data_IF_224102647762
#
_entry.id   IF_224102647762
#
_cell.length_a   1.000
_cell.length_b   1.000
_cell.length_c   1.000
_cell.angle_alpha   90.00
_cell.angle_beta   90.00
_cell.angle_gamma   90.00
#
_symmetry.space_group_name_H-M   'P 1'
#
loop_
_entity.id
_entity.type
_entity.pdbx_description
1 polymer ?
#
# COMPACT_ATOMS: atom_id res chain seq x y z
N UNK A 1 18.34 23.70 5.02
CA UNK A 1 17.28 24.69 5.23
C UNK A 1 17.47 25.95 3.86
N UNK A 2 18.37 26.07 3.06
CA UNK A 2 19.01 27.32 2.17
C UNK A 2 18.26 26.35 0.94
N UNK A 3 18.62 25.31 0.64
CA UNK A 3 18.28 24.53 -0.21
C UNK A 3 16.48 24.21 0.05
N UNK A 4 16.16 24.20 0.78
CA UNK A 4 14.63 23.74 0.75
C UNK A 4 13.55 25.19 0.33
N UNK A 5 14.72 26.32 0.82
CA UNK A 5 13.89 27.74 0.14
C UNK A 5 14.15 27.92 -1.19
N UNK A 6 15.17 27.20 -2.12
CA UNK A 6 15.71 27.73 -3.15
C UNK A 6 14.23 26.49 -3.96
N UNK A 7 14.02 25.34 -3.43
CA UNK A 7 13.42 24.19 -4.33
C UNK A 7 11.43 25.37 -3.98
N UNK A 8 11.30 26.05 -2.67
CA UNK A 8 10.10 26.48 -2.70
C UNK A 8 9.97 27.70 -3.64
N UNK A 9 10.75 28.00 -3.64
CA UNK A 9 11.07 29.33 -4.46
C UNK A 9 9.95 29.87 -5.73
N UNK A 10 9.95 29.10 -6.54
CA UNK A 10 8.93 28.64 -7.65
C UNK A 10 7.38 29.25 -7.28
N UNK A 11 6.87 28.48 -5.78
CA UNK A 11 5.41 27.97 -5.45
C UNK A 11 5.29 29.40 -4.63
N UNK A 12 5.44 30.37 -4.70
CA UNK A 12 4.98 32.16 -4.40
C UNK A 12 3.78 31.68 -2.78
N UNK A 13 2.87 31.08 -3.11
CA UNK A 13 1.44 31.41 -2.16
C UNK A 13 2.03 29.67 -1.42
N UNK A 14 2.78 29.15 -0.89
CA UNK A 14 3.56 27.75 -0.05
C UNK A 14 2.70 28.84 1.22
N UNK A 15 2.58 27.94 1.87
CA UNK A 15 2.35 28.23 3.96
C UNK A 15 3.18 27.30 4.78
N UNK A 16 2.88 25.92 4.27
CA UNK A 16 3.79 24.83 4.78
C UNK A 16 4.62 24.24 3.76
N UNK A 17 5.58 23.19 3.95
CA UNK A 17 6.47 22.43 3.40
C UNK A 17 6.82 21.23 3.86
N UNK A 18 6.37 19.82 3.61
CA UNK A 18 7.04 18.69 3.84
C UNK A 18 8.08 18.10 2.94
N UNK A 19 9.02 17.46 3.10
CA UNK A 19 9.83 16.69 2.46
C UNK A 19 10.17 15.46 3.35
N UNK A 20 9.85 14.25 2.84
CA UNK A 20 10.09 12.90 3.78
C UNK A 20 11.23 12.48 2.60
N UNK A 21 11.78 11.88 3.19
CA UNK A 21 12.95 10.60 2.46
C UNK A 21 12.69 9.39 2.89
N UNK A 22 13.16 8.34 2.68
CA UNK A 22 13.72 7.17 3.13
C UNK A 22 14.28 6.30 2.17
N UNK A 23 15.00 5.65 3.11
CA UNK A 23 16.38 4.80 2.25
C UNK A 23 16.66 3.29 2.97
N UNK A 24 16.38 2.45 2.21
CA UNK A 24 17.33 1.24 3.34
C UNK A 24 17.96 0.47 1.95
N UNK A 25 19.08 -0.07 2.66
CA UNK A 25 19.84 -0.44 1.33
C UNK A 25 20.44 0.68 0.05
N UNK A 26 20.58 -0.32 -0.86
CA UNK A 26 20.56 0.45 -2.16
C UNK A 26 19.03 1.08 -2.41
N UNK A 27 17.58 1.26 -1.60
CA UNK A 27 16.49 1.87 -2.33
C UNK A 27 16.32 2.51 -1.60
N UNK A 28 15.59 4.11 -1.80
CA UNK A 28 15.40 5.19 -1.69
C UNK A 28 13.94 5.55 -2.45
N UNK A 29 13.29 6.61 -1.73
CA UNK A 29 12.32 7.09 -1.97
C UNK A 29 12.32 8.99 -1.09
N UNK A 30 11.84 9.55 -2.14
CA UNK A 30 11.76 10.79 -1.71
C UNK A 30 10.28 11.96 -1.63
N UNK A 31 9.47 12.42 -1.40
CA UNK A 31 8.66 13.10 -1.41
C UNK A 31 8.49 14.09 -0.69
N UNK A 32 8.27 15.25 -1.54
CA UNK A 32 8.29 16.63 -1.18
C UNK A 32 6.50 17.34 -1.83
N UNK A 33 6.12 17.97 -0.38
CA UNK A 33 5.18 18.82 -0.95
C UNK A 33 4.47 19.54 -0.04
N UNK A 34 3.75 20.52 -0.72
CA UNK A 34 3.70 21.76 0.19
C UNK A 34 1.91 22.21 0.11
N UNK A 35 1.69 22.76 1.22
CA UNK A 35 0.20 23.50 1.03
C UNK A 35 0.30 24.89 1.00
N UNK A 36 -0.73 25.66 0.04
CA UNK A 36 -0.98 26.57 -0.43
C UNK A 36 -1.90 27.25 0.57
N UNK A 37 -2.40 28.52 0.49
CA UNK A 37 -2.77 29.36 1.23
C UNK A 37 -4.17 29.33 1.50
N UNK A 38 -5.10 28.70 0.44
CA UNK A 38 -5.99 28.16 -0.10
C UNK A 38 -6.29 26.66 0.57
N UNK A 39 -5.99 26.06 1.30
CA UNK A 39 -5.45 24.43 1.78
C UNK A 39 -4.98 23.82 0.59
N UNK A 40 -5.33 24.09 -0.57
CA UNK A 40 -4.46 23.09 -1.51
C UNK A 40 -3.16 22.45 -1.39
N UNK A 41 -3.04 21.22 -1.68
CA UNK A 41 -1.17 20.65 -1.48
C UNK A 41 -1.04 20.45 -2.99
N UNK A 42 -0.08 21.30 -3.24
CA UNK A 42 1.28 21.21 -4.31
C UNK A 42 2.15 19.80 -4.11
N UNK A 43 2.88 18.94 -5.13
CA UNK A 43 3.91 18.43 -4.92
C UNK A 43 5.02 19.12 -5.80
N UNK A 44 6.41 18.77 -5.32
CA UNK A 44 7.32 19.46 -6.21
C UNK A 44 8.32 18.28 -6.35
N UNK A 45 9.05 18.34 -7.74
CA UNK A 45 10.44 16.97 -7.50
C UNK A 45 11.28 17.50 -7.16
N UNK A 46 11.72 16.94 -5.78
CA UNK A 46 13.19 17.12 -5.76
C UNK A 46 14.26 16.18 -6.81
N UNK A 47 15.29 17.02 -7.19
CA UNK A 47 16.64 16.39 -7.34
C UNK A 47 18.04 17.13 -7.50
N UNK A 48 19.09 16.60 -7.37
CA UNK A 48 19.90 17.28 -7.06
C UNK A 48 20.52 16.98 -5.88
N UNK A 49 21.42 18.47 -5.69
CA UNK A 49 21.97 18.93 -4.60
C UNK A 49 21.13 18.74 -3.56
N UNK A 50 19.73 18.70 -2.99
CA UNK A 50 18.58 18.39 -2.17
C UNK A 50 18.51 16.99 -1.32
N UNK A 51 18.52 16.32 -2.60
CA UNK A 51 18.62 14.76 -2.63
C UNK A 51 20.05 14.36 -1.97
N UNK A 52 21.33 15.06 -2.19
CA UNK A 52 22.54 14.55 -1.98
C UNK A 52 22.71 14.81 -0.64
N UNK A 53 22.10 15.79 -0.05
CA UNK A 53 22.59 16.80 1.17
C UNK A 53 21.33 15.52 2.46
N UNK A 54 21.05 15.07 2.13
CA UNK A 54 20.03 13.89 2.59
C UNK A 54 20.52 12.82 2.86
N UNK A 55 21.33 12.40 1.98
CA UNK A 55 22.51 11.22 1.76
C UNK A 55 23.61 11.52 2.95
N UNK A 56 24.26 12.66 2.68
CA UNK A 56 25.16 13.33 3.21
C UNK A 56 24.59 13.02 4.96
N UNK A 57 23.67 13.73 5.44
CA UNK A 57 23.18 14.05 6.45
C UNK A 57 23.01 12.24 7.44
N UNK A 58 22.38 11.89 6.28
CA UNK A 58 22.07 10.01 6.69
C UNK A 58 23.41 9.63 7.57
N UNK A 59 24.27 9.67 6.59
CA UNK A 59 25.66 9.28 6.73
C UNK A 59 26.70 9.86 8.07
N UNK A 60 26.48 11.42 7.97
CA UNK A 60 26.50 11.93 9.09
C UNK A 60 25.66 11.35 10.46
N UNK A 61 24.92 11.28 10.36
CA UNK A 61 23.60 10.82 11.66
C UNK A 61 23.90 9.27 11.77
N UNK A 62 24.93 8.42 11.49
CA UNK A 62 25.08 7.27 11.33
C UNK A 62 26.01 6.57 12.96
N UNK A 63 25.00 6.17 13.62
CA UNK A 63 25.29 5.97 14.91
C UNK A 63 26.24 4.84 14.76
N UNK A 64 27.26 4.33 15.70
CA UNK A 64 28.12 3.02 15.38
C UNK A 64 27.19 1.81 16.02
N UNK A 65 26.52 2.06 17.06
CA UNK A 65 25.49 1.01 17.53
C UNK A 65 24.25 1.10 17.18
N UNK A 66 23.66 2.14 16.56
CA UNK A 66 22.46 1.98 15.82
C UNK A 66 22.23 1.96 14.47
N UNK A 67 23.57 2.19 14.01
CA UNK A 67 23.41 2.10 12.07
C UNK A 67 22.59 3.44 11.52
N UNK A 68 21.80 3.53 10.68
CA UNK A 68 21.47 4.85 9.90
C UNK A 68 19.87 5.14 10.60
N UNK A 69 19.27 6.31 9.89
CA UNK A 69 17.91 6.02 10.31
C UNK A 69 17.08 5.98 8.94
N UNK A 70 15.91 4.98 9.05
CA UNK A 70 15.65 4.05 7.95
C UNK A 70 14.44 5.47 6.81
N UNK A 71 14.09 6.26 7.56
CA UNK A 71 13.49 7.73 7.15
C UNK A 71 13.32 8.85 8.19
N UNK A 72 13.45 9.89 7.08
CA UNK A 72 13.47 11.04 7.83
C UNK A 72 12.33 12.43 7.05
N UNK A 73 12.18 13.05 7.68
CA UNK A 73 11.57 14.56 7.51
C UNK A 73 11.59 15.93 8.15
N UNK A 74 11.57 16.71 7.08
CA UNK A 74 11.58 18.53 7.64
C UNK A 74 10.24 18.60 6.82
N UNK A 75 9.85 19.65 8.01
CA UNK A 75 8.69 19.89 8.01
C UNK A 75 9.07 21.56 8.38
N UNK A 76 8.70 22.67 6.97
CA UNK A 76 8.77 24.25 7.11
C UNK A 76 7.54 24.65 7.30
N UNK A 77 7.66 25.56 7.96
CA UNK A 77 6.48 26.39 8.44
C UNK A 77 7.35 27.98 8.07
N UNK A 78 6.23 28.71 6.63
CA UNK A 78 7.24 29.73 6.04
C UNK A 78 6.29 31.19 6.86
N UNK A 79 5.23 31.06 7.91
CA UNK A 79 4.79 32.21 8.75
C UNK A 79 5.63 32.23 10.21
N UNK A 80 6.00 31.35 10.47
CA UNK A 80 6.81 31.22 11.58
C UNK A 80 8.66 31.28 11.55
N UNK A 81 8.84 30.88 10.26
CA UNK A 81 10.04 30.77 9.78
C UNK A 81 10.70 29.55 10.30
N UNK A 82 10.31 28.37 10.90
CA UNK A 82 10.68 26.94 11.82
C UNK A 82 10.55 26.27 11.12
N UNK A 83 11.81 25.05 11.61
CA UNK A 83 11.94 23.99 10.63
C UNK A 83 11.80 22.95 11.92
N UNK A 84 11.54 21.78 11.40
CA UNK A 84 11.51 20.76 12.68
C UNK A 84 12.17 19.52 11.38
N UNK A 85 12.98 18.60 12.12
CA UNK A 85 13.36 17.61 11.75
C UNK A 85 12.95 15.97 12.16
N UNK A 86 12.57 15.02 11.99
CA UNK A 86 12.26 14.04 12.45
C UNK A 86 12.61 12.39 12.10
N UNK A 87 12.97 11.86 12.49
CA UNK A 87 13.97 10.61 11.98
C UNK A 87 13.20 9.06 12.08
N UNK A 88 13.10 8.15 11.42
CA UNK A 88 12.59 7.09 12.28
C UNK A 88 13.53 6.04 11.84
N UNK A 89 14.12 5.59 13.15
CA UNK A 89 15.04 4.58 13.24
C UNK A 89 14.79 3.04 13.09
N UNK A 90 13.44 2.60 13.65
CA UNK A 90 12.99 1.61 14.28
C UNK A 90 11.67 0.63 13.11
N UNK A 91 10.95 1.84 12.77
CA UNK A 91 9.64 1.35 12.02
C UNK A 91 9.77 0.94 10.67
N UNK A 92 9.43 -0.18 10.18
CA UNK A 92 10.00 -0.72 9.06
C UNK A 92 9.34 0.41 7.74
N UNK A 93 9.72 0.51 7.13
CA UNK A 93 9.21 1.85 6.05
C UNK A 93 8.48 1.27 4.58
N UNK A 94 7.20 1.81 4.14
CA UNK A 94 6.50 1.41 3.20
C UNK A 94 6.62 2.13 1.85
N UNK A 95 7.69 2.16 0.83
CA UNK A 95 8.02 3.32 0.16
C UNK A 95 7.13 3.80 -0.73
N UNK A 96 5.43 3.24 -0.92
CA UNK A 96 4.30 3.26 -1.51
C UNK A 96 3.86 4.23 -0.54
N UNK A 97 3.54 3.95 1.24
CA UNK A 97 2.84 4.55 2.22
C UNK A 97 3.50 5.68 1.76
N UNK A 98 4.64 6.34 1.73
CA UNK A 98 5.35 7.43 1.76
C UNK A 98 4.00 8.57 0.72
N UNK A 99 3.78 7.96 -0.48
CA UNK A 99 3.59 8.78 -1.26
C UNK A 99 1.68 9.16 -1.33
N UNK A 100 1.37 9.93 -0.71
CA UNK A 100 0.19 9.73 -0.94
C UNK A 100 -0.47 10.30 -2.12
N UNK A 101 -2.11 10.03 -2.30
CA UNK A 101 -2.50 9.82 -3.66
C UNK A 101 -1.94 8.72 -4.70
N UNK A 102 -1.14 8.57 -4.49
CA UNK A 102 -0.81 7.07 -5.40
C UNK A 102 -1.40 6.25 -5.19
N UNK A 103 -2.34 5.79 -6.45
CA UNK A 103 -2.38 4.19 -7.02
C UNK A 103 -1.94 3.63 -6.54
N UNK A 104 -2.24 2.48 -5.39
CA UNK A 104 -1.54 1.37 -5.18
C UNK A 104 -1.31 0.20 -6.31
N UNK A 105 -2.09 0.60 -7.26
CA UNK A 105 -1.83 -0.50 -9.01
C UNK A 105 -0.51 -0.16 -9.95
N UNK A 106 0.22 1.41 -9.25
CA UNK A 106 1.48 2.00 -9.90
C UNK A 106 2.65 1.57 -9.53
N UNK A 107 2.74 1.04 -7.84
CA UNK A 107 3.68 0.61 -7.16
C UNK A 107 4.04 -0.64 -6.69
N UNK A 108 5.17 -1.44 -6.73
CA UNK A 108 5.43 -2.50 -6.52
C UNK A 108 5.58 -2.23 -4.35
N UNK A 109 4.77 -3.26 -3.83
CA UNK A 109 4.46 -2.42 -2.51
C UNK A 109 5.70 -3.57 -1.97
N UNK A 110 6.39 -4.21 -2.52
CA UNK A 110 7.66 -4.99 -1.47
C UNK A 110 8.77 -4.43 -1.47
N UNK A 111 8.37 -2.89 -1.83
CA UNK A 111 9.49 -1.79 -2.05
C UNK A 111 9.64 -1.26 -0.67
N UNK A 112 10.64 -1.36 0.13
CA UNK A 112 11.59 -1.85 -0.22
C UNK A 112 12.38 -3.03 0.08
N UNK A 113 12.53 -4.10 -0.67
CA UNK A 113 12.45 -5.36 -0.64
C UNK A 113 13.29 -6.22 0.27
N UNK A 114 13.33 -7.53 0.93
CA UNK A 114 14.20 -7.92 1.90
C UNK A 114 15.53 -8.28 2.22
N UNK A 115 15.91 -8.04 0.52
CA UNK A 115 17.19 -7.72 0.01
C UNK A 115 17.79 -6.79 0.30
N UNK A 116 17.08 -5.70 0.40
CA UNK A 116 17.72 -3.90 0.87
C UNK A 116 17.79 -3.98 1.95
N UNK A 117 17.24 -4.81 3.30
CA UNK A 117 17.13 -4.64 4.70
C UNK A 117 18.60 -5.64 4.96
N UNK A 118 18.83 -6.34 4.40
CA UNK A 118 20.58 -7.25 4.16
C UNK A 118 21.41 -5.68 3.99
N UNK A 119 21.24 -5.71 2.61
CA UNK A 119 22.43 -4.71 2.31
C UNK A 119 22.21 -3.09 3.61
N UNK A 120 21.18 -2.76 3.91
CA UNK A 120 21.23 -1.66 5.13
C UNK A 120 21.94 -2.12 6.10
N UNK A 121 21.89 -3.48 7.01
CA UNK A 121 22.41 -3.53 8.20
C UNK A 121 24.11 -3.49 7.32
N UNK A 122 24.51 -4.44 6.85
CA UNK A 122 25.83 -4.37 5.89
C UNK A 122 26.48 -3.13 5.71
N UNK A 123 25.44 -1.77 4.90
CA UNK A 123 25.96 -0.42 4.98
C UNK A 123 26.21 0.31 6.66
N UNK A 124 24.92 0.26 7.24
CA UNK A 124 24.86 0.49 8.46
C UNK A 124 24.59 -0.21 9.59
N UNK A 125 26.34 -0.91 9.97
CA UNK A 125 25.64 -2.01 10.89
C UNK A 125 25.00 -1.61 12.24
N UNK A 126 24.22 -2.07 13.43
CA UNK A 126 23.48 -2.27 14.25
C UNK A 126 23.88 -3.56 15.16
N UNK A 127 24.04 -3.22 16.59
CA UNK A 127 24.17 -3.53 18.23
C UNK A 127 22.87 -4.51 17.86
N UNK A 128 22.94 -5.70 18.61
CA UNK A 128 21.48 -6.39 18.45
C UNK A 128 20.44 -6.22 19.19
N UNK A 129 20.92 -4.63 20.35
CA UNK A 129 19.76 -4.20 20.88
C UNK A 129 19.16 -3.32 19.81
N UNK A 130 19.30 -2.42 19.09
CA UNK A 130 19.24 -1.59 18.26
C UNK A 130 18.18 -2.67 16.28
N UNK A 131 18.54 -3.67 16.98
CA UNK A 131 17.85 -4.28 15.45
C UNK A 131 16.62 -4.95 16.05
N UNK A 132 15.68 -3.95 15.25
CA UNK A 132 14.12 -4.04 15.69
C UNK A 132 13.43 -5.59 15.50
N UNK A 133 12.55 -6.14 16.47
CA UNK A 133 12.23 -7.63 16.24
C UNK A 133 11.75 -8.06 14.54
N UNK A 134 10.73 -7.09 14.23
CA UNK A 134 10.78 -7.54 12.50
C UNK A 134 11.91 -7.70 11.85
N UNK A 135 12.94 -6.69 11.79
CA UNK A 135 13.92 -6.65 11.11
C UNK A 135 14.98 -7.66 11.43
N UNK A 136 14.67 -8.57 12.65
CA UNK A 136 15.80 -9.68 13.38
C UNK A 136 14.78 -10.82 12.73
N UNK A 137 14.26 -10.58 12.29
CA UNK A 137 13.23 -11.98 12.20
C UNK A 137 13.20 -12.22 10.17
N UNK A 138 13.31 -11.23 9.85
CA UNK A 138 13.81 -10.99 8.10
C UNK A 138 14.89 -11.50 7.99
N UNK A 139 16.12 -10.62 8.60
CA UNK A 139 17.39 -11.09 8.07
C UNK A 139 18.00 -12.39 8.52
N UNK A 140 17.31 -13.22 9.49
CA UNK A 140 17.42 -14.28 10.62
C UNK A 140 17.12 -15.08 9.34
N UNK A 141 15.92 -15.07 8.72
CA UNK A 141 15.41 -15.90 7.01
C UNK A 141 16.17 -16.25 6.42
N UNK A 142 17.48 -16.06 6.49
CA UNK A 142 18.51 -16.32 5.65
C UNK A 142 18.89 -17.82 6.31
N UNK A 143 17.97 -18.64 5.26
CA UNK A 143 18.43 -20.49 5.33
C UNK A 143 17.81 -20.92 6.35
N UNK A 144 16.14 -20.46 6.71
CA UNK A 144 15.59 -21.78 6.88
C UNK A 144 14.31 -21.57 6.34
N UNK A 145 14.22 -22.99 5.79
CA UNK A 145 12.59 -23.58 4.93
C UNK A 145 11.49 -22.23 5.46
N UNK A 146 10.85 -22.07 4.59
CA UNK A 146 9.41 -21.18 4.93
C UNK A 146 8.69 -21.99 6.11
N UNK A 147 8.82 -21.47 7.54
CA UNK A 147 7.83 -22.33 8.54
C UNK A 147 6.58 -22.50 8.39
N UNK A 148 5.94 -23.46 9.47
CA UNK A 148 4.33 -23.67 8.68
C UNK A 148 4.03 -22.62 9.08
N UNK A 149 3.89 -21.05 9.93
CA UNK A 149 3.60 -20.13 10.69
C UNK A 149 3.49 -19.57 9.98
N UNK A 150 4.58 -19.24 8.76
CA UNK A 150 4.39 -17.99 7.65
C UNK A 150 3.38 -18.18 6.58
N UNK A 151 2.37 -17.25 6.65
CA UNK A 151 1.41 -18.04 5.80
C UNK A 151 0.06 -18.65 6.38
N UNK A 152 -0.04 -18.87 8.01
CA UNK A 152 -0.96 -18.94 8.28
C UNK A 152 -2.33 -18.39 8.20
N UNK A 153 -2.26 -16.86 8.08
CA UNK A 153 -3.51 -15.90 8.01
C UNK A 153 -4.05 -15.85 6.35
N UNK A 154 -2.95 -16.26 5.42
CA UNK A 154 -3.44 -16.68 3.96
C UNK A 154 -4.14 -18.00 3.94
N UNK A 155 -3.54 -19.19 4.61
CA UNK A 155 -4.14 -20.39 4.66
C UNK A 155 -5.49 -20.59 5.02
N UNK A 156 -5.99 -19.60 6.03
CA UNK A 156 -7.11 -19.49 6.95
C UNK A 156 -7.89 -18.71 5.96
N UNK A 157 -7.69 -17.98 5.31
CA UNK A 157 -8.34 -16.94 4.42
C UNK A 157 -8.83 -17.61 3.73
N UNK A 158 -8.15 -18.39 2.55
CA UNK A 158 -8.22 -19.46 1.46
C UNK A 158 -9.41 -20.49 2.20
N UNK A 159 -9.15 -20.78 3.19
CA UNK A 159 -10.40 -22.09 3.81
C UNK A 159 -11.26 -21.73 4.44
N UNK A 160 -11.77 -20.09 5.02
CA UNK A 160 -12.45 -19.29 4.87
C UNK A 160 -13.87 -19.51 4.45
N UNK A 161 -14.99 -19.79 4.82
CA UNK A 161 -16.25 -19.89 3.75
C UNK A 161 -17.09 -18.23 3.31
N UNK A 162 -17.04 -18.12 2.09
CA UNK A 162 -17.83 -17.20 1.63
C UNK A 162 -19.04 -16.63 2.01
N UNK A 163 -19.27 -15.73 2.56
CA UNK A 163 -20.15 -14.61 3.07
C UNK A 163 -20.90 -13.67 2.30
N UNK A 164 -21.73 -13.44 2.18
CA UNK A 164 -23.13 -12.20 1.38
C UNK A 164 -22.81 -11.82 2.35
N UNK A 165 -22.68 -9.96 1.70
CA UNK A 165 -22.70 -9.01 2.40
C UNK A 165 -24.09 -8.64 2.83
N UNK A 166 -24.07 -7.85 3.60
CA UNK A 166 -25.75 -7.56 4.33
C UNK A 166 -26.22 -7.04 3.84
N UNK A 167 -25.61 -6.26 2.98
CA UNK A 167 -26.41 -5.22 1.92
C UNK A 167 -26.69 -5.94 0.79
N UNK A 168 -26.18 -7.04 0.35
CA UNK A 168 -26.52 -7.44 -0.63
C UNK A 168 -27.09 -8.77 -0.52
N UNK A 169 -27.70 -9.45 0.60
CA UNK A 169 -28.29 -10.66 1.04
C UNK A 169 -29.35 -11.09 0.27
N UNK A 170 -30.03 -10.17 0.02
CA UNK A 170 -31.63 -10.81 -1.24
C UNK A 170 -30.43 -11.41 -2.82
N UNK A 171 -29.62 -10.83 -2.78
CA UNK A 171 -29.41 -11.44 -3.86
C UNK A 171 -29.00 -12.64 -4.08
N UNK A 172 -28.73 -13.54 -2.56
CA UNK A 172 -28.26 -15.12 -2.41
C UNK A 172 -29.56 -16.04 -3.73
N UNK A 173 -30.37 -15.41 -3.48
CA UNK A 173 -31.86 -16.12 -3.44
C UNK A 173 -31.70 -16.31 -5.71
N UNK A 174 -30.95 -14.87 -5.85
CA UNK A 174 -31.00 -14.83 -7.27
C UNK A 174 -29.62 -16.07 -8.23
N UNK A 175 -30.01 -16.99 -9.09
CA UNK A 175 -28.89 -17.92 -9.32
C UNK A 175 -28.06 -17.03 -10.42
N UNK A 176 -28.45 -15.90 -10.66
CA UNK A 176 -27.33 -14.94 -11.30
C UNK A 176 -26.04 -14.64 -10.87
N UNK A 177 -26.14 -14.02 -10.05
CA UNK A 177 -26.18 -13.33 -8.50
C UNK A 177 -25.19 -14.75 -7.76
N UNK A 178 -25.79 -15.62 -7.48
CA UNK A 178 -24.94 -16.88 -6.66
C UNK A 178 -23.62 -17.41 -7.82
N UNK A 179 -23.63 -17.20 -9.24
CA UNK A 179 -22.67 -17.62 -10.30
C UNK A 179 -21.89 -16.51 -10.07
N UNK A 180 -21.91 -14.87 -9.77
CA UNK A 180 -21.38 -13.73 -9.72
C UNK A 180 -20.82 -14.13 -8.66
N UNK A 181 -21.56 -14.34 -7.13
CA UNK A 181 -20.71 -14.88 -5.57
C UNK A 181 -19.56 -16.30 -5.44
N UNK A 182 -19.93 -16.99 -6.32
CA UNK A 182 -19.23 -18.40 -6.67
C UNK A 182 -18.16 -17.55 -7.06
N UNK A 183 -17.53 -16.68 -8.14
CA UNK A 183 -16.35 -16.44 -8.90
C UNK A 183 -16.03 -15.74 -9.00
N UNK A 184 -16.62 -14.72 -7.31
CA UNK A 184 -15.78 -13.75 -6.74
C UNK A 184 -14.82 -14.95 -5.47
N UNK A 185 -15.65 -15.81 -5.10
CA UNK A 185 -14.61 -16.01 -4.48
C UNK A 185 -13.88 -17.32 -4.92
N UNK A 186 -13.48 -17.90 -5.88
CA UNK A 186 -12.93 -18.85 -7.00
C UNK A 186 -11.58 -17.71 -7.29
N UNK A 187 -11.89 -15.90 -8.00
CA UNK A 187 -11.20 -15.48 -8.06
C UNK A 187 -10.36 -14.63 -7.04
N UNK A 188 -10.62 -14.38 -5.67
CA UNK A 188 -9.74 -14.01 -4.64
C UNK A 188 -9.21 -15.39 -4.09
N UNK A 189 -9.27 -16.68 -4.25
CA UNK A 189 -8.62 -17.63 -3.66
C UNK A 189 -7.46 -17.91 -4.86
N UNK A 190 -7.86 -17.41 -6.14
CA UNK A 190 -6.72 -17.36 -6.93
C UNK A 190 -5.58 -16.29 -6.79
N UNK A 191 -6.33 -15.08 -5.93
CA UNK A 191 -5.30 -13.89 -5.91
C UNK A 191 -4.70 -14.32 -4.78
N UNK A 192 -5.35 -14.64 -4.37
CA UNK A 192 -4.20 -15.24 -2.60
C UNK A 192 -3.08 -16.35 -2.90
N UNK A 193 -3.44 -17.31 -3.85
CA UNK A 193 -2.46 -17.73 -4.27
C UNK A 193 -1.37 -17.65 -5.16
N UNK A 194 -1.70 -16.51 -5.69
CA UNK A 194 -0.30 -16.04 -7.12
C UNK A 194 0.46 -15.66 -6.33
N UNK A 195 1.64 -16.02 -6.37
CA UNK A 195 2.99 -15.53 -6.47
C UNK A 195 3.25 -13.84 -6.84
N UNK A 196 3.39 -13.33 -5.60
CA UNK A 196 3.15 -11.67 -5.99
C UNK A 196 3.68 -10.93 -4.97
N UNK A 197 4.45 -10.09 -4.78
CA UNK A 197 4.61 -8.83 -4.01
C UNK A 197 3.56 -8.79 -2.38
N UNK A 198 2.51 -8.47 -3.45
CA UNK A 198 1.14 -8.61 -1.63
C UNK A 198 0.52 -9.48 -1.37
N UNK A 199 0.70 -10.97 -2.02
CA UNK A 199 0.51 -12.09 -1.22
C UNK A 199 1.64 -12.16 -0.51
N UNK A 200 3.34 -12.53 -0.49
CA UNK A 200 4.11 -12.16 -0.46
C UNK A 200 3.83 -11.66 1.37
N UNK A 201 3.95 -10.14 1.18
CA UNK A 201 3.41 -9.32 2.32
C UNK A 201 2.43 -10.29 3.26
N UNK A 202 1.19 -10.27 2.63
CA UNK A 202 0.58 -11.22 3.33
C UNK A 202 0.34 -12.33 3.79
N UNK A 203 1.73 -12.86 3.85
CA UNK A 203 2.01 -14.33 4.08
C UNK A 203 2.86 -13.84 5.54
N UNK A 204 3.28 -13.00 5.35
CA UNK A 204 3.79 -11.90 6.58
C UNK A 204 3.38 -11.17 7.41
N UNK A 205 2.79 -10.49 6.93
CA UNK A 205 1.40 -9.20 8.36
C UNK A 205 0.36 -9.04 7.28
N UNK A 206 -0.44 -8.61 7.93
CA UNK A 206 -1.26 -8.77 7.18
C UNK A 206 -2.14 -7.14 7.50
N UNK A 207 -2.11 -6.70 6.18
CA UNK A 207 -1.81 -5.29 5.21
C UNK A 207 -2.47 -5.07 4.35
N UNK A 208 -3.47 -4.01 4.66
CA UNK A 208 -4.36 -3.21 4.28
C UNK A 208 -3.71 -3.13 2.50
N UNK A 209 -2.89 -2.78 2.26
CA UNK A 209 -2.59 -2.26 0.97
C UNK A 209 -2.28 -3.77 -0.11
N UNK A 210 -1.54 -4.61 0.87
CA UNK A 210 -1.76 -6.04 -0.24
C UNK A 210 -3.19 -6.59 -0.04
N UNK A 211 -4.25 -6.35 0.78
CA UNK A 211 -5.36 -6.37 0.72
C UNK A 211 -6.29 -5.99 -0.48
N UNK A 212 -5.82 -4.65 -0.46
CA UNK A 212 -6.65 -4.01 -1.73
C UNK A 212 -6.05 -4.31 -2.91
N UNK A 213 -4.43 -4.68 -3.45
CA UNK A 213 -4.18 -5.49 -4.72
C UNK A 213 -4.86 -6.27 -4.48
N UNK A 214 -4.71 -7.74 -4.12
CA UNK A 214 -5.54 -8.61 -4.14
C UNK A 214 -7.01 -8.73 -4.03
N UNK A 215 -7.78 -7.69 -3.70
CA UNK A 215 -9.14 -7.08 -4.30
C UNK A 215 -8.96 -7.02 -5.93
N UNK A 216 -8.04 -5.78 -6.46
CA UNK A 216 -8.10 -5.31 -7.94
C UNK A 216 -7.84 -6.81 -8.59
N UNK A 217 -6.73 -7.61 -7.97
CA UNK A 217 -6.49 -8.91 -8.99
C UNK A 217 -7.61 -9.81 -9.52
N UNK A 218 -8.34 -9.78 -8.33
CA UNK A 218 -9.74 -10.30 -8.34
C UNK A 218 -10.64 -9.83 -9.14
N UNK A 219 -10.70 -8.52 -9.21
CA UNK A 219 -11.99 -8.04 -9.81
C UNK A 219 -11.60 -7.81 -10.83
N UNK A 220 -10.41 -7.87 -11.85
CA UNK A 220 -10.42 -7.37 -12.86
C UNK A 220 -10.68 -8.92 -14.13
N UNK A 221 -10.85 -9.82 -13.78
CA UNK A 221 -11.19 -10.97 -14.16
C UNK A 221 -12.82 -10.72 -14.13
N UNK A 222 -13.56 -10.87 -12.77
CA UNK A 222 -14.95 -10.61 -12.93
C UNK A 222 -15.73 -9.61 -13.71
N UNK A 223 -15.19 -8.41 -13.73
CA UNK A 223 -15.73 -6.95 -14.70
C UNK A 223 -15.37 -7.89 -16.30
N UNK A 224 -14.10 -8.23 -16.75
CA UNK A 224 -14.09 -9.31 -18.39
C UNK A 224 -15.15 -10.04 -18.91
N UNK A 225 -15.62 -10.91 -17.45
CA UNK A 225 -16.49 -12.07 -17.42
C UNK A 225 -17.95 -11.61 -17.54
N UNK A 226 -18.26 -10.82 -16.54
CA UNK A 226 -19.85 -10.38 -16.17
C UNK A 226 -19.97 -9.24 -16.74
N UNK A 227 -19.60 -7.59 -16.78
CA UNK A 227 -19.73 -6.70 -17.15
C UNK A 227 -19.47 -6.51 -18.91
N UNK A 228 -18.36 -6.77 -19.48
CA UNK A 228 -18.20 -6.70 -20.87
C UNK A 228 -19.28 -7.11 -21.72
N UNK A 229 -20.25 -8.21 -21.42
CA UNK A 229 -21.02 -8.25 -22.03
C UNK A 229 -22.21 -7.66 -21.72
N UNK A 230 -22.58 -6.71 -22.61
CA UNK A 230 -23.81 -6.07 -22.39
C UNK A 230 -24.84 -6.41 -21.91
N UNK A 231 -25.59 -7.92 -22.50
CA UNK A 231 -27.03 -8.74 -22.54
C UNK A 231 -26.58 -9.13 -20.96
N UNK A 232 -25.53 -9.73 -20.67
CA UNK A 232 -25.32 -10.10 -18.73
C UNK A 232 -25.43 -8.91 -18.11
N UNK A 233 -24.93 -8.23 -18.59
CA UNK A 233 -24.65 -6.96 -17.86
C UNK A 233 -25.91 -6.40 -17.43
N UNK A 234 -26.79 -6.21 -18.57
CA UNK A 234 -28.06 -5.37 -18.29
C UNK A 234 -29.08 -6.49 -17.42
N UNK A 235 -28.93 -7.77 -17.60
CA UNK A 235 -29.63 -9.00 -16.83
C UNK A 235 -29.51 -8.96 -15.21
N UNK A 236 -27.48 -8.74 -15.17
CA UNK A 236 -27.51 -8.50 -13.37
C UNK A 236 -28.24 -7.36 -12.84
N UNK A 237 -27.96 -6.12 -13.72
CA UNK A 237 -28.45 -4.52 -13.16
C UNK A 237 -30.02 -5.03 -12.88
N UNK A 238 -30.66 -5.52 -13.26
CA UNK A 238 -32.16 -5.61 -13.65
C UNK A 238 -32.57 -6.20 -12.37
N UNK A 239 -31.93 -7.46 -11.54
CA UNK A 239 -31.57 -7.56 -10.34
C UNK A 239 -31.38 -7.16 -8.89
N UNK A 240 -30.72 -5.49 -9.28
CA UNK A 240 -30.09 -5.01 -8.22
C UNK A 240 -31.58 -4.25 -7.28
N UNK A 241 -31.43 -3.67 -5.92
CA UNK A 241 -32.30 -3.29 -5.27
C UNK A 241 -32.36 -1.54 -5.69
N UNK A 242 -31.12 -0.98 -6.12
CA UNK A 242 -31.14 0.19 -6.22
C UNK A 242 -30.38 0.98 -7.84
N UNK A 243 -30.86 0.38 -9.11
CA UNK A 243 -30.55 0.66 -10.01
C UNK A 243 -30.42 2.43 -10.74
N UNK A 244 -29.66 2.66 -10.64
CA UNK A 244 -29.00 4.07 -10.99
C UNK A 244 -29.89 4.08 -12.57
N UNK A 245 -30.31 3.68 -13.34
CA UNK A 245 -31.06 3.69 -14.45
C UNK A 245 -30.42 2.51 -15.67
N UNK A 246 -31.04 2.27 -16.65
CA UNK A 246 -30.49 1.53 -17.89
C UNK A 246 -29.44 1.71 -18.62
N UNK A 247 -29.04 2.89 -18.47
CA UNK A 247 -27.82 3.78 -18.77
C UNK A 247 -26.86 3.65 -18.05
N UNK A 248 -26.87 2.64 -17.03
CA UNK A 248 -25.51 2.67 -15.93
C UNK A 248 -25.72 1.44 -15.37
N UNK A 249 -25.94 0.53 -15.89
CA UNK A 249 -26.12 -0.49 -15.46
C UNK A 249 -24.61 -1.37 -15.34
N UNK A 250 -23.58 -0.93 -15.95
CA UNK A 250 -22.43 -1.09 -16.00
C UNK A 250 -21.30 -0.84 -14.57
N UNK A 251 -21.92 0.25 -14.27
CA UNK A 251 -21.36 1.37 -13.30
C UNK A 251 -22.37 0.17 -11.92
N UNK A 252 -23.17 0.03 -11.72
CA UNK A 252 -24.47 -0.75 -10.85
C UNK A 252 -23.59 -1.97 -11.03
N UNK A 253 -23.35 -2.80 -11.64
CA UNK A 253 -23.09 -4.47 -11.41
C UNK A 253 -21.63 -4.22 -10.92
N UNK A 254 -20.53 -3.03 -11.41
CA UNK A 254 -19.45 -3.09 -11.15
C UNK A 254 -19.03 -2.93 -9.69
N UNK A 255 -20.30 -1.54 -9.36
CA UNK A 255 -20.13 -1.68 -7.90
C UNK A 255 -20.35 -3.10 -6.73
N UNK A 256 -21.70 -3.49 -7.46
CA UNK A 256 -21.98 -4.55 -6.46
C UNK A 256 -20.83 -5.75 -6.84
N UNK A 257 -20.14 -5.98 -7.56
CA UNK A 257 -18.95 -6.96 -7.56
C UNK A 257 -18.02 -6.64 -6.65
N UNK A 258 -17.41 -4.89 -7.12
CA UNK A 258 -16.49 -5.00 -6.06
C UNK A 258 -16.71 -4.77 -4.50
N UNK A 259 -18.58 -4.55 -3.92
CA UNK A 259 -18.44 -4.50 -2.64
C UNK A 259 -18.82 -6.02 -1.97
N UNK A 260 -19.03 -6.95 -2.96
CA UNK A 260 -18.80 -8.23 -2.57
C UNK A 260 -17.31 -9.16 -2.40
N UNK A 261 -16.67 -8.50 -3.61
CA UNK A 261 -14.92 -8.78 -2.88
C UNK A 261 -14.49 -7.68 -1.81
N UNK A 262 -14.89 -6.41 -1.88
CA UNK A 262 -14.24 -6.39 -0.40
C UNK A 262 -14.71 -6.47 1.03
N UNK A 263 -16.21 -7.07 0.66
CA UNK A 263 -16.90 -7.93 1.96
C UNK A 263 -15.94 -9.13 2.51
N UNK A 264 -16.06 -10.20 0.81
CA UNK A 264 -15.56 -11.15 1.35
C UNK A 264 -13.83 -11.29 1.60
N UNK A 265 -13.09 -10.62 1.20
CA UNK A 265 -11.56 -10.46 1.17
C UNK A 265 -11.45 -9.78 2.70
N UNK A 266 -12.59 -9.05 3.60
CA UNK A 266 -12.02 -8.32 4.95
C UNK A 266 -12.36 -9.44 5.80
N UNK A 267 -13.58 -10.31 5.79
CA UNK A 267 -14.12 -11.23 6.19
C UNK A 267 -13.41 -12.86 6.51
N UNK A 268 -12.85 -12.98 5.30
CA UNK A 268 -11.54 -14.22 5.32
C UNK A 268 -10.49 -13.63 6.37
N UNK A 269 -9.81 -12.59 6.85
CA UNK A 269 -8.71 -12.03 7.39
C UNK A 269 -9.47 -11.46 8.67
N UNK A 270 -10.44 -11.05 8.96
CA UNK A 270 -11.01 -10.81 10.56
C UNK A 270 -11.39 -12.37 11.13
N UNK A 271 -11.25 -13.26 10.68
CA UNK A 271 -11.42 -15.01 11.51
C UNK A 271 -10.21 -15.31 12.36
#
# INVERSE_FOLDING_TARGET
MAEAGRLLGPHDDWVTARFIVAEVGSMGTMVSRFTRADGSLGSMRVRGQFQDLWEQLREVMADPERGAWFSASLDVDRASGSSSFSYNWDGRVWFDRLIPDLDPSDVDLALPLDEAWGEELARHPRSPEHVPAWLRALVAGEVTERQPGDGAAVERAIAAAPTWPPARASLASSARWSEVFDAVSEEIVRALRADTPATELLHSEVDDRALEQVAAAATGPLLRRFVHDTASCAALAAELDTPNGPDRAEDDVTDAITDIVDWQIARRFDQ
#
